data_IF_362843184653
#
_entry.id   IF_362843184653
#
_cell.length_a   1.000
_cell.length_b   1.000
_cell.length_c   1.000
_cell.angle_alpha   90.00
_cell.angle_beta   90.00
_cell.angle_gamma   90.00
#
_symmetry.space_group_name_H-M   'P 1'
#
loop_
_entity.id
_entity.type
_entity.pdbx_description
1 polymer ?
#
# COMPACT_ATOMS: atom_id res chain seq x y z
N UNK A 1 1.91 15.57 16.37
CA UNK A 1 1.36 13.94 17.54
C UNK A 1 2.39 12.72 16.89
N UNK A 2 2.91 12.57 17.52
CA UNK A 2 4.04 11.20 16.91
C UNK A 2 2.60 10.04 17.76
N UNK A 3 2.19 9.31 16.87
CA UNK A 3 1.50 8.15 16.83
C UNK A 3 2.48 7.04 17.63
N UNK A 4 2.35 6.98 18.86
CA UNK A 4 2.70 5.43 19.40
C UNK A 4 2.12 4.49 19.42
N UNK A 5 2.44 3.24 18.67
CA UNK A 5 1.31 1.87 18.23
C UNK A 5 2.22 1.65 20.10
N UNK A 6 0.84 1.26 20.46
CA UNK A 6 1.50 0.42 21.65
C UNK A 6 1.11 -1.44 21.51
N UNK A 7 1.82 -1.87 21.58
CA UNK A 7 1.69 -3.75 22.03
C UNK A 7 1.06 -4.37 20.90
N UNK A 8 2.54 -5.53 20.56
CA UNK A 8 2.23 -6.30 19.53
C UNK A 8 1.57 -7.02 19.63
N UNK A 9 -0.08 -6.79 19.24
CA UNK A 9 -1.66 -7.86 18.85
C UNK A 9 -0.99 -8.59 17.55
N UNK A 10 -1.82 -10.04 18.19
CA UNK A 10 -1.58 -11.07 17.04
C UNK A 10 -2.29 -10.14 15.54
N UNK A 11 -1.12 -10.34 14.76
CA UNK A 11 -1.21 -9.71 13.39
C UNK A 11 -2.33 -10.03 12.70
N UNK A 12 -3.29 -8.73 12.53
CA UNK A 12 -4.18 -9.24 11.43
C UNK A 12 -3.99 -9.08 10.12
N UNK A 13 -3.42 -9.73 9.48
CA UNK A 13 -2.60 -9.74 8.03
C UNK A 13 -3.88 -9.84 6.91
N UNK A 14 -3.78 -8.97 5.42
CA UNK A 14 -4.29 -9.19 4.48
C UNK A 14 -3.65 -8.87 3.10
N UNK A 15 -3.50 -10.04 2.76
CA UNK A 15 -3.25 -10.46 0.93
C UNK A 15 -3.99 -9.96 -0.15
N UNK A 16 -3.83 -9.73 -1.01
CA UNK A 16 -4.31 -9.04 -2.22
C UNK A 16 -3.60 -8.73 -3.54
N UNK A 17 -4.10 -9.54 -4.62
CA UNK A 17 -3.28 -9.39 -5.88
C UNK A 17 -4.02 -8.71 -6.86
N UNK A 18 -3.40 -8.25 -7.54
CA UNK A 18 -4.53 -7.27 -9.06
C UNK A 18 -3.74 -6.83 -10.15
N UNK A 19 -4.25 -6.82 -10.74
CA UNK A 19 -3.75 -6.79 -12.85
C UNK A 19 -3.97 -5.68 -13.23
N UNK A 20 -3.09 -4.71 -14.03
CA UNK A 20 -2.80 -3.36 -14.48
C UNK A 20 -2.87 -3.68 -16.19
N UNK A 21 -3.57 -3.96 -16.36
CA UNK A 21 -3.45 -4.72 -18.44
C UNK A 21 -2.60 -3.85 -18.51
N UNK A 22 -1.60 -3.59 -19.99
CA UNK A 22 -0.89 -3.02 -20.70
C UNK A 22 -0.36 -2.01 -19.45
N UNK A 23 -0.10 -2.10 -18.73
CA UNK A 23 0.91 -1.27 -17.67
C UNK A 23 2.34 -1.61 -17.27
N UNK A 24 3.22 -0.87 -17.71
CA UNK A 24 4.69 -1.08 -17.43
C UNK A 24 4.65 -1.65 -15.74
N UNK A 25 5.95 -1.83 -14.77
CA UNK A 25 5.98 -2.09 -13.56
C UNK A 25 6.59 -0.56 -13.11
N UNK A 26 6.92 0.06 -14.24
CA UNK A 26 7.43 1.60 -14.03
C UNK A 26 6.10 2.78 -13.90
N UNK A 27 5.03 2.58 -14.94
CA UNK A 27 3.61 3.23 -14.54
C UNK A 27 3.43 2.88 -13.65
N UNK A 28 3.32 1.55 -13.28
CA UNK A 28 2.61 0.79 -11.96
C UNK A 28 2.93 2.13 -10.86
N UNK A 29 4.77 1.71 -10.56
CA UNK A 29 5.02 2.25 -9.33
C UNK A 29 5.42 3.78 -9.39
N UNK A 30 4.81 4.20 -10.62
CA UNK A 30 4.34 5.70 -10.20
C UNK A 30 3.28 6.03 -9.95
N UNK A 31 2.17 5.13 -10.57
CA UNK A 31 0.85 5.57 -9.63
C UNK A 31 0.75 4.97 -8.38
N UNK A 32 1.10 4.49 -8.02
CA UNK A 32 1.51 4.28 -6.70
C UNK A 32 2.13 5.37 -5.48
N UNK A 33 2.88 5.38 -6.33
CA UNK A 33 3.99 7.33 -5.58
C UNK A 33 3.49 8.00 -5.70
N UNK A 34 1.66 8.59 -6.77
CA UNK A 34 1.61 9.68 -6.67
C UNK A 34 0.51 9.63 -6.07
N UNK A 35 -0.55 8.42 -6.38
CA UNK A 35 -1.75 8.00 -5.24
C UNK A 35 -1.16 8.20 -3.96
N UNK A 36 -0.35 7.81 -3.50
CA UNK A 36 0.09 7.58 -1.61
C UNK A 36 0.42 8.83 -1.40
N UNK A 37 1.02 9.86 -2.54
CA UNK A 37 1.67 11.08 -1.89
C UNK A 37 0.83 12.06 -1.76
N UNK A 38 -0.67 11.78 -2.68
CA UNK A 38 -1.84 13.01 -2.72
C UNK A 38 -2.45 12.56 -1.69
N UNK A 39 -2.41 11.33 -0.96
CA UNK A 39 -3.53 11.21 0.53
C UNK A 39 -2.72 11.38 1.77
N UNK A 40 -2.93 12.31 2.45
CA UNK A 40 -2.22 13.03 3.97
C UNK A 40 -2.19 11.61 4.75
N UNK A 41 -3.18 10.61 4.47
CA UNK A 41 -2.98 8.99 5.20
C UNK A 41 -1.91 7.93 5.21
N UNK A 42 -1.10 7.75 3.79
CA UNK A 42 -0.48 7.60 3.66
C UNK A 42 1.13 7.75 3.89
N UNK A 43 2.13 7.25 4.26
CA UNK A 43 3.69 7.82 4.15
C UNK A 43 4.02 6.41 3.83
N UNK A 44 5.08 6.60 2.55
CA UNK A 44 5.75 5.22 2.23
C UNK A 44 6.44 6.04 1.32
N UNK A 45 7.98 4.87 0.60
CA UNK A 45 8.45 4.87 -0.49
C UNK A 45 8.90 3.74 -1.24
N UNK A 46 9.29 3.82 -2.26
CA UNK A 46 9.20 2.99 -3.64
C UNK A 46 10.48 2.70 -3.11
N UNK A 47 10.87 1.38 -2.94
CA UNK A 47 12.30 0.92 -3.10
C UNK A 47 12.23 -0.04 -4.17
N UNK A 48 13.52 -0.14 -5.15
CA UNK A 48 13.93 -1.11 -6.04
C UNK A 48 14.05 -2.17 -5.04
N UNK A 49 13.53 -3.86 -5.06
CA UNK A 49 13.85 -5.18 -4.68
C UNK A 49 14.89 -5.23 -4.91
N UNK A 50 15.23 -5.48 -6.51
CA UNK A 50 16.02 -6.44 -6.91
C UNK A 50 16.40 -6.13 -8.31
N UNK A 51 17.28 -5.40 -8.99
CA UNK A 51 17.48 -4.96 -10.48
C UNK A 51 17.48 -6.42 -11.01
N UNK A 52 18.04 -8.00 -10.82
CA UNK A 52 17.72 -8.87 -11.28
C UNK A 52 16.20 -9.89 -11.36
N UNK A 53 15.66 -9.24 -10.51
CA UNK A 53 14.22 -10.13 -10.26
C UNK A 53 13.24 -9.22 -10.85
N UNK A 54 13.44 -8.44 -11.73
CA UNK A 54 12.57 -7.47 -12.56
C UNK A 54 11.28 -6.44 -11.56
N UNK A 55 11.60 -6.58 -9.97
CA UNK A 55 10.74 -6.23 -9.09
C UNK A 55 10.35 -4.69 -8.28
N UNK A 56 9.57 -4.14 -8.64
CA UNK A 56 9.44 -3.29 -7.57
C UNK A 56 8.64 -2.98 -6.00
N UNK A 57 9.27 -2.53 -5.13
CA UNK A 57 8.64 -3.00 -3.70
C UNK A 57 8.38 -1.11 -3.26
N UNK A 58 6.92 -1.15 -2.98
CA UNK A 58 6.57 0.07 -2.14
C UNK A 58 6.13 -0.72 -0.95
N UNK A 59 6.73 0.19 0.25
CA UNK A 59 6.94 0.16 1.35
C UNK A 59 6.18 1.34 2.20
N UNK A 60 4.92 1.29 2.91
CA UNK A 60 4.53 2.35 3.78
C UNK A 60 3.56 1.86 4.94
N UNK A 61 2.93 2.98 5.61
CA UNK A 61 1.65 3.04 6.49
C UNK A 61 1.03 3.78 5.95
N UNK A 62 -0.42 3.20 6.40
CA UNK A 62 -1.75 3.71 6.33
C UNK A 62 -1.95 4.69 7.67
N UNK A 63 -2.60 5.45 8.01
CA UNK A 63 -2.84 6.03 9.36
C UNK A 63 -4.49 6.49 9.12
N UNK A 64 -5.31 5.74 9.98
CA UNK A 64 -6.10 6.53 10.03
C UNK A 64 -7.21 7.60 10.57
N UNK A 65 -8.12 8.53 10.18
CA UNK A 65 -8.09 9.47 10.35
C UNK A 65 -8.08 10.00 12.12
N UNK A 66 -8.40 9.20 12.92
CA UNK A 66 -8.26 9.32 14.16
C UNK A 66 -6.96 8.65 14.72
N UNK A 67 -5.90 8.42 14.29
CA UNK A 67 -4.63 7.87 14.57
C UNK A 67 -5.03 6.46 14.92
N UNK A 68 -6.06 6.02 15.02
CA UNK A 68 -6.88 4.91 16.07
C UNK A 68 -5.88 3.84 15.27
N UNK A 69 -5.85 2.99 13.90
CA UNK A 69 -5.32 2.33 13.01
C UNK A 69 -4.45 2.60 12.42
N UNK A 70 -2.91 1.99 12.30
CA UNK A 70 -1.90 2.21 11.85
C UNK A 70 -1.27 0.66 10.93
N UNK A 71 -1.24 0.51 9.99
CA UNK A 71 -0.92 -0.25 9.46
C UNK A 71 -0.11 -0.23 8.19
N UNK A 72 0.53 -1.01 8.70
CA UNK A 72 2.14 -1.81 7.52
C UNK A 72 1.37 -2.21 6.23
N UNK A 73 1.91 -1.46 5.14
CA UNK A 73 1.42 -1.83 3.79
C UNK A 73 2.81 -1.92 2.68
N UNK A 74 2.74 -3.22 2.66
CA UNK A 74 3.92 -3.31 1.41
C UNK A 74 3.32 -3.81 -0.27
N UNK A 75 3.72 -3.29 -1.05
CA UNK A 75 2.96 -3.62 -2.62
C UNK A 75 4.54 -3.75 -3.21
N UNK A 76 4.44 -5.30 -3.60
CA UNK A 76 5.00 -6.11 -4.74
C UNK A 76 4.90 -5.64 -6.04
N UNK A 77 5.74 -5.05 -6.98
CA UNK A 77 4.87 -4.69 -8.52
C UNK A 77 6.22 -5.46 -9.16
N UNK A 78 5.42 -6.64 -10.52
CA UNK A 78 6.14 -7.02 -11.51
C UNK A 78 5.02 -7.52 -12.50
N UNK A 79 5.62 -7.11 -13.54
CA UNK A 79 4.78 -7.91 -14.90
C UNK A 79 3.38 -7.25 -15.31
N UNK A 80 3.27 -6.17 -15.29
CA UNK A 80 2.03 -5.83 -14.94
C UNK A 80 0.86 -6.13 -13.90
N UNK A 81 1.37 -7.04 -12.82
CA UNK A 81 0.68 -7.80 -11.47
C UNK A 81 1.53 -6.24 -10.44
N UNK A 82 0.37 -6.04 -9.43
CA UNK A 82 0.51 -5.66 -8.49
C UNK A 82 -0.06 -6.47 -6.87
N UNK A 83 1.09 -7.24 -5.85
CA UNK A 83 0.78 -7.71 -4.72
C UNK A 83 1.31 -6.99 -3.42
N UNK A 84 -0.37 -6.75 -2.88
CA UNK A 84 -0.09 -6.21 -1.20
C UNK A 84 -0.22 -7.27 -0.41
N UNK A 85 0.30 -6.59 0.92
CA UNK A 85 0.27 -7.30 1.98
C UNK A 85 0.19 -5.97 3.01
N UNK A 86 -1.00 -6.30 3.67
CA UNK A 86 -1.12 -5.18 5.05
C UNK A 86 -1.21 -5.75 6.04
N UNK A 87 -0.27 -5.62 7.27
CA UNK A 87 -0.60 -6.08 8.24
C UNK A 87 -0.75 -4.66 9.68
N UNK A 88 -2.08 -5.18 10.26
CA UNK A 88 -2.17 -3.69 11.33
C UNK A 88 -1.39 -4.25 12.47
N UNK A 89 -0.66 -2.95 12.99
CA UNK A 89 0.19 -2.97 13.90
C UNK A 89 -1.01 -3.10 15.52
N UNK A 90 -2.11 -3.02 15.55
CA UNK A 90 -3.28 -3.13 15.96
C UNK A 90 -3.91 -4.18 16.45
N UNK A 91 -3.63 -5.64 15.30
CA UNK A 91 -4.14 -6.61 15.78
C UNK A 91 -5.44 -6.84 15.24
N UNK A 92 -6.38 -7.78 15.62
CA UNK A 92 -7.51 -8.21 15.62
C UNK A 92 -8.51 -6.81 15.80
N UNK A 93 -8.34 -6.05 16.35
CA UNK A 93 -8.61 -4.71 17.21
C UNK A 93 -9.11 -3.98 16.23
N UNK A 94 -8.62 -3.87 14.93
CA UNK A 94 -8.61 -3.12 13.95
C UNK A 94 -9.96 -3.19 12.99
N UNK A 95 -10.77 -4.69 13.54
CA UNK A 95 -11.90 -4.82 12.63
C UNK A 95 -11.99 -5.38 11.31
N UNK A 96 -10.73 -5.87 10.91
CA UNK A 96 -10.76 -5.94 9.23
C UNK A 96 -10.58 -4.28 8.64
N UNK A 97 -10.13 -3.35 9.00
CA UNK A 97 -9.79 -1.66 8.51
C UNK A 97 -8.34 -1.91 7.76
N UNK A 98 -8.02 -2.54 8.29
CA UNK A 98 -6.27 -3.37 7.42
C UNK A 98 -6.87 -3.52 5.62
N UNK A 99 -7.79 -4.08 5.47
CA UNK A 99 -7.61 -4.92 4.65
C UNK A 99 -9.18 -3.81 3.58
N UNK A 100 -10.19 -3.07 4.23
CA UNK A 100 -10.32 -2.19 3.79
C UNK A 100 -9.82 -1.23 2.93
N UNK A 101 -8.64 -0.92 4.08
CA UNK A 101 -7.61 0.43 3.10
C UNK A 101 -6.80 -0.17 1.74
N UNK A 102 -6.40 -1.12 2.43
CA UNK A 102 -5.71 -1.83 0.94
C UNK A 102 -6.60 -2.31 0.04
N UNK A 103 -7.37 -2.51 0.15
CA UNK A 103 -8.98 -2.18 -1.23
C UNK A 103 -8.89 -1.24 -1.31
N UNK A 104 -9.33 -0.12 -0.81
CA UNK A 104 -9.36 1.30 -1.31
C UNK A 104 -7.88 1.95 -1.96
N UNK A 105 -6.63 1.27 -1.66
CA UNK A 105 -5.35 1.57 -2.53
C UNK A 105 -5.68 1.19 -3.41
N UNK A 106 -5.69 -0.75 -3.84
CA UNK A 106 -6.17 -1.01 -5.08
C UNK A 106 -6.92 -0.01 -5.97
N UNK A 107 -8.01 0.89 -5.64
CA UNK A 107 -9.48 1.17 -6.46
C UNK A 107 -8.45 2.47 -6.72
N UNK A 108 -7.60 3.11 -5.98
CA UNK A 108 -7.48 4.42 -6.31
C UNK A 108 -6.13 4.34 -7.53
N UNK A 109 -5.57 3.15 -7.02
CA UNK A 109 -4.24 2.95 -8.24
C UNK A 109 -5.07 2.32 -9.11
N UNK A 110 -6.20 1.42 -9.38
CA UNK A 110 -6.57 1.34 -10.82
C UNK A 110 -7.51 2.47 -11.28
N UNK A 111 -7.96 3.32 -10.63
CA UNK A 111 -8.73 4.32 -11.25
C UNK A 111 -7.44 5.61 -11.59
N UNK A 112 -5.84 5.55 -11.56
CA UNK A 112 -4.77 6.39 -11.38
C UNK A 112 -5.04 6.74 -12.96
N UNK A 113 -5.68 8.16 -13.40
CA UNK A 113 -5.32 8.24 -14.76
C UNK A 113 -4.03 9.35 -14.56
N UNK A 114 -2.86 8.93 -15.15
CA UNK A 114 -2.01 10.02 -15.55
C UNK A 114 -2.00 11.49 -15.57
N UNK A 115 -2.38 12.07 -15.06
CA UNK A 115 -2.33 13.76 -15.41
C UNK A 115 -2.05 13.88 -16.98
N UNK A 116 -2.20 13.76 -18.23
CA UNK A 116 -1.70 14.35 -19.08
C UNK A 116 -1.41 16.05 -19.12
N UNK A 117 -0.38 15.38 -18.71
CA UNK A 117 0.66 17.37 -19.15
C UNK A 117 0.74 17.50 -20.57
#
# INVERSE_FOLDING_TARGET
>A
AECSAMGSAPSNTFDATWEMDGKTKEDIGKAVVEVTAAHKSWAGKLESADPAADEWVWKGTHTTKLCKYVDDVTLTIKDGSVSGHSASRVGKEDFGQNKKNLKQLQQMVLDYKPQSS
#
